data_IF_179172991961
#
_entry.id   IF_179172991961
#
_cell.length_a   1.000
_cell.length_b   1.000
_cell.length_c   1.000
_cell.angle_alpha   90.00
_cell.angle_beta   90.00
_cell.angle_gamma   90.00
#
_symmetry.space_group_name_H-M   'P 1'
#
loop_
_entity.id
_entity.type
_entity.pdbx_description
1 polymer ?
#
# COMPACT_ATOMS: atom_id res chain seq x y z
N UNK A 1 -1.97 -4.42 -14.77
CA UNK A 1 -1.85 -3.78 -16.24
C UNK A 1 -1.50 -2.28 -16.65
N UNK A 2 -1.06 -1.78 -15.38
CA UNK A 2 0.22 -0.70 -15.39
C UNK A 2 -0.72 0.81 -16.00
N UNK A 3 -1.75 1.10 -15.67
CA UNK A 3 -2.60 2.25 -16.58
C UNK A 3 -2.74 2.92 -15.19
N UNK A 4 -2.28 3.31 -14.62
CA UNK A 4 -2.86 4.09 -13.25
C UNK A 4 -1.77 4.63 -12.48
N UNK A 5 -0.48 3.85 -12.19
CA UNK A 5 0.67 4.17 -11.71
C UNK A 5 0.11 4.55 -10.21
N UNK A 6 -0.91 3.69 -9.45
CA UNK A 6 -1.01 3.77 -8.28
C UNK A 6 0.01 3.04 -7.32
N UNK A 7 0.77 1.59 -7.80
CA UNK A 7 1.32 0.78 -7.24
C UNK A 7 3.04 1.20 -7.81
N UNK A 8 3.28 2.64 -8.43
CA UNK A 8 4.48 3.17 -8.37
C UNK A 8 5.50 2.90 -7.13
N UNK A 9 6.96 2.56 -7.09
CA UNK A 9 7.94 2.14 -6.83
C UNK A 9 9.28 3.33 -7.54
N UNK A 10 9.96 3.61 -6.50
CA UNK A 10 11.19 4.34 -7.17
C UNK A 10 12.11 3.41 -7.05
N UNK A 11 12.75 2.51 -7.90
CA UNK A 11 13.93 1.67 -7.52
C UNK A 11 14.52 2.43 -8.34
N UNK A 12 16.30 2.16 -7.46
CA UNK A 12 17.21 3.40 -8.12
C UNK A 12 16.88 4.77 -8.54
N UNK A 13 16.28 5.21 -8.36
CA UNK A 13 15.57 6.54 -8.59
C UNK A 13 15.30 6.28 -9.94
N UNK A 14 14.63 5.35 -10.26
CA UNK A 14 13.64 5.11 -11.35
C UNK A 14 12.32 4.79 -10.99
N UNK A 15 11.41 5.46 -11.55
CA UNK A 15 9.53 4.86 -11.42
C UNK A 15 9.25 3.73 -11.93
N UNK A 16 8.64 2.88 -11.60
CA UNK A 16 8.56 1.71 -11.80
C UNK A 16 7.04 0.71 -11.79
N UNK A 17 6.28 0.30 -12.36
CA UNK A 17 5.23 -0.11 -11.85
C UNK A 17 4.89 -1.45 -10.82
N UNK A 18 4.99 -1.42 -10.39
CA UNK A 18 4.99 -2.85 -9.42
C UNK A 18 4.00 -4.21 -9.96
N UNK A 19 2.66 -3.45 -10.52
CA UNK A 19 1.38 -4.35 -11.14
C UNK A 19 2.63 -4.87 -12.22
N UNK A 20 3.52 -4.52 -13.05
CA UNK A 20 3.40 -4.71 -14.39
C UNK A 20 4.96 -5.16 -14.56
N UNK A 21 6.43 -4.60 -13.42
CA UNK A 21 7.38 -4.86 -13.73
C UNK A 21 8.18 -5.43 -11.94
N UNK A 22 6.63 -6.04 -11.29
CA UNK A 22 7.21 -6.12 -9.75
C UNK A 22 6.20 -7.40 -10.29
N UNK A 23 6.13 -8.31 -8.19
CA UNK A 23 6.02 -7.49 -7.45
C UNK A 23 7.38 -7.30 -6.56
N UNK A 24 8.03 -8.40 -6.98
CA UNK A 24 9.81 -8.56 -6.05
C UNK A 24 10.82 -7.88 -7.09
N UNK A 25 11.19 -6.95 -5.89
CA UNK A 25 12.66 -5.88 -6.37
C UNK A 25 14.26 -6.92 -5.77
N UNK A 26 14.89 -6.02 -5.94
CA UNK A 26 16.42 -5.57 -5.32
C UNK A 26 15.76 -4.70 -3.89
N UNK A 27 15.87 -5.15 -2.73
CA UNK A 27 15.29 -4.43 -1.37
C UNK A 27 16.31 -3.15 -1.20
N UNK A 28 18.02 -3.47 -1.95
CA UNK A 28 18.74 -2.03 -1.68
C UNK A 28 18.47 -0.89 -2.43
N UNK A 29 17.91 -1.53 -3.90
CA UNK A 29 17.52 -0.53 -4.27
C UNK A 29 16.02 0.23 -4.80
N UNK A 30 15.37 -0.48 -3.54
CA UNK A 30 13.45 0.22 -3.20
C UNK A 30 14.50 1.69 -2.41
N UNK A 31 13.53 2.56 -2.63
CA UNK A 31 13.18 3.64 -1.61
C UNK A 31 12.10 3.22 -0.74
N UNK A 32 12.45 2.93 0.57
CA UNK A 32 11.73 2.18 1.24
C UNK A 32 10.79 3.37 2.08
N UNK A 33 11.12 4.77 2.00
CA UNK A 33 10.60 5.92 2.93
C UNK A 33 9.49 6.12 1.77
N UNK A 34 9.84 6.35 0.71
CA UNK A 34 8.42 7.04 -0.34
C UNK A 34 7.74 5.85 -0.14
N UNK A 35 7.96 4.28 -0.28
CA UNK A 35 7.24 3.56 -0.32
C UNK A 35 5.76 3.44 0.91
N UNK A 36 6.80 3.22 1.96
CA UNK A 36 6.01 3.50 3.24
C UNK A 36 5.29 4.64 3.40
N UNK A 37 5.86 6.33 3.35
CA UNK A 37 4.67 7.29 3.51
C UNK A 37 3.38 6.67 2.34
N UNK A 38 3.70 6.80 1.27
CA UNK A 38 2.47 6.42 0.07
C UNK A 38 1.77 5.31 0.75
N UNK A 39 2.22 4.18 1.41
CA UNK A 39 1.08 3.24 1.92
C UNK A 39 0.43 3.28 3.01
N UNK A 40 0.73 4.63 3.81
CA UNK A 40 -0.14 5.69 4.57
C UNK A 40 -0.80 6.57 3.95
N UNK A 41 -1.44 6.71 3.09
CA UNK A 41 -1.84 7.32 2.46
C UNK A 41 -3.26 7.40 2.97
N UNK A 42 -3.77 6.57 2.86
CA UNK A 42 -5.48 6.44 2.99
C UNK A 42 -5.41 5.95 4.16
N UNK A 43 -4.87 5.69 5.42
CA UNK A 43 -5.20 5.23 7.01
C UNK A 43 -6.16 5.76 7.77
N UNK A 44 -6.48 6.90 7.69
CA UNK A 44 -7.43 7.99 7.87
C UNK A 44 -8.99 7.23 7.76
N UNK A 45 -8.95 7.42 6.19
CA UNK A 45 -10.20 6.69 5.82
C UNK A 45 -10.35 5.19 6.27
N UNK A 46 -9.61 4.29 6.39
CA UNK A 46 -9.37 3.23 6.59
C UNK A 46 -10.01 2.90 8.18
N UNK A 47 -9.27 3.80 8.80
CA UNK A 47 -9.91 3.87 10.34
C UNK A 47 -11.27 4.34 10.26
N UNK A 48 -12.03 5.48 9.54
CA UNK A 48 -13.08 5.48 10.17
C UNK A 48 -13.93 4.32 9.25
N UNK A 49 -13.47 4.25 8.09
CA UNK A 49 -14.37 2.86 7.61
C UNK A 49 -14.42 1.99 8.62
N UNK A 50 -13.61 1.06 9.01
CA UNK A 50 -13.15 0.37 10.50
C UNK A 50 -13.73 0.47 12.24
N UNK A 51 -14.06 2.16 11.97
CA UNK A 51 -15.08 2.97 13.40
C UNK A 51 -15.97 2.21 13.40
N UNK A 52 -16.68 1.82 12.27
CA UNK A 52 -18.22 1.33 12.45
C UNK A 52 -18.50 0.61 13.52
N UNK A 53 -19.46 0.41 13.87
CA UNK A 53 -19.45 -0.91 15.48
C UNK A 53 -19.63 -2.20 14.81
N UNK A 54 -18.62 -2.89 15.29
CA UNK A 54 -18.48 -4.72 14.78
C UNK A 54 -19.55 -5.30 15.58
N UNK A 55 -20.33 -4.65 16.31
CA UNK A 55 -21.51 -5.78 17.00
C UNK A 55 -22.13 -6.63 15.67
N UNK A 56 -21.79 -7.72 16.01
CA UNK A 56 -22.66 -8.87 15.18
C UNK A 56 -21.53 -9.10 13.94
N UNK A 57 -21.26 -8.87 13.49
CA UNK A 57 -19.88 -8.78 12.46
C UNK A 57 -18.79 -10.10 12.19
N UNK A 58 -18.54 -10.34 13.63
CA UNK A 58 -17.38 -11.33 14.26
C UNK A 58 -16.15 -10.60 13.43
N UNK A 59 -15.96 -9.57 13.32
CA UNK A 59 -14.48 -8.76 12.64
C UNK A 59 -13.33 -9.03 14.30
N UNK A 60 -12.51 -10.08 14.18
CA UNK A 60 -11.53 -9.12 15.16
C UNK A 60 -10.52 -8.26 15.24
N UNK A 61 -10.32 -7.65 16.41
CA UNK A 61 -9.30 -6.16 16.44
C UNK A 61 -7.79 -6.57 15.39
N UNK A 62 -7.62 -6.21 14.22
CA UNK A 62 -6.56 -6.33 13.43
C UNK A 62 -6.71 -7.46 12.29
N UNK A 63 -7.98 -8.27 12.26
CA UNK A 63 -8.38 -8.70 10.82
C UNK A 63 -8.51 -7.84 9.65
N UNK A 64 -7.88 -6.97 9.30
CA UNK A 64 -8.11 -6.35 8.38
C UNK A 64 -6.81 -6.06 7.23
#
# INVERSE_FOLDING_TARGET
>A
TGMCGGCRVSINGKTKFVCVDGPEFDAFAVDWDNLLMRLGTYKPQEQEAHHRCHIGLQIKEGEA
#
